data_IF_493546987275
#
_entry.id   IF_493546987275
#
_cell.length_a   1.000
_cell.length_b   1.000
_cell.length_c   1.000
_cell.angle_alpha   90.00
_cell.angle_beta   90.00
_cell.angle_gamma   90.00
#
_symmetry.space_group_name_H-M   'P 1'
#
loop_
_entity.id
_entity.type
_entity.pdbx_description
1 polymer ?
#
# COMPACT_ATOMS: atom_id res chain seq x y z
N UNK A 1 -21.72 0.24 -2.60
CA UNK A 1 -21.11 0.37 -4.08
C UNK A 1 -21.51 1.68 -4.48
N UNK A 2 -20.75 2.36 -4.72
CA UNK A 2 -20.74 3.04 -5.31
C UNK A 2 -20.62 3.29 -6.94
N UNK A 3 -21.59 3.49 -7.89
CA UNK A 3 -21.52 3.31 -9.17
C UNK A 3 -20.34 3.74 -10.01
N UNK A 4 -19.38 3.26 -10.88
CA UNK A 4 -18.04 3.97 -11.27
C UNK A 4 -18.77 4.88 -12.25
N UNK A 5 -19.97 5.19 -12.86
CA UNK A 5 -19.75 6.24 -13.20
C UNK A 5 -20.38 7.68 -12.40
N UNK A 6 -20.06 7.32 -11.06
CA UNK A 6 -20.78 8.60 -10.15
C UNK A 6 -19.48 8.92 -9.53
N UNK A 7 -18.26 7.88 -9.73
CA UNK A 7 -16.71 8.12 -8.67
C UNK A 7 -16.16 9.73 -9.45
N UNK A 8 -15.67 10.25 -8.38
CA UNK A 8 -15.20 11.65 -8.86
C UNK A 8 -16.00 12.56 -8.87
N UNK A 9 -17.82 12.33 -8.72
CA UNK A 9 -18.32 13.50 -8.78
C UNK A 9 -18.19 14.91 -7.96
N UNK A 10 -18.19 15.96 -8.25
CA UNK A 10 -18.01 17.18 -7.57
C UNK A 10 -16.49 17.19 -6.79
N UNK A 11 -15.42 16.49 -7.59
CA UNK A 11 -14.02 16.80 -7.07
C UNK A 11 -13.41 18.49 -7.41
N UNK A 12 -13.02 19.03 -6.54
CA UNK A 12 -12.77 20.41 -6.88
C UNK A 12 -12.00 20.94 -7.88
N UNK A 13 -11.89 21.98 -8.29
CA UNK A 13 -11.08 22.51 -9.75
C UNK A 13 -10.12 22.68 -9.36
N UNK A 14 -8.77 22.53 -9.97
CA UNK A 14 -7.28 22.69 -9.33
C UNK A 14 -7.13 24.08 -10.80
N UNK A 15 -8.09 23.98 -11.50
CA UNK A 15 -7.50 25.26 -12.38
C UNK A 15 -8.31 26.70 -11.96
N UNK A 16 -9.25 26.80 -10.92
CA UNK A 16 -9.96 28.03 -10.82
C UNK A 16 -10.05 27.34 -9.00
N UNK A 17 -9.79 26.34 -8.56
CA UNK A 17 -10.15 26.67 -6.68
C UNK A 17 -11.51 26.11 -6.94
N UNK A 18 -11.61 25.42 -5.42
CA UNK A 18 -13.27 25.54 -5.09
C UNK A 18 -14.24 26.58 -4.77
N UNK A 19 -13.73 27.62 -4.54
CA UNK A 19 -14.31 29.02 -4.14
C UNK A 19 -15.04 29.76 -5.41
N UNK A 20 -14.45 29.50 -6.60
CA UNK A 20 -15.11 29.25 -7.98
C UNK A 20 -15.77 28.86 -8.63
N UNK A 21 -15.39 27.72 -8.59
CA UNK A 21 -16.01 26.26 -9.57
C UNK A 21 -16.48 25.74 -8.14
N UNK A 22 -17.92 26.01 -8.05
CA UNK A 22 -18.77 25.79 -6.64
C UNK A 22 -19.32 24.23 -7.75
N UNK A 23 -19.43 23.39 -7.01
CA UNK A 23 -19.43 21.94 -7.12
C UNK A 23 -19.04 21.29 -8.01
N UNK A 24 -18.41 21.67 -8.23
CA UNK A 24 -16.68 20.59 -9.11
C UNK A 24 -17.16 20.09 -10.65
N UNK A 25 -16.30 18.48 -11.06
CA UNK A 25 -16.28 18.00 -11.89
C UNK A 25 -17.76 17.66 -11.93
N UNK A 26 -18.62 17.64 -13.00
CA UNK A 26 -19.66 16.81 -13.55
C UNK A 26 -19.79 15.25 -14.04
N UNK A 27 -20.21 14.76 -13.78
CA UNK A 27 -20.14 13.40 -14.13
C UNK A 27 -21.33 12.73 -15.24
N UNK A 28 -21.06 13.37 -16.52
CA UNK A 28 -22.59 12.83 -17.37
C UNK A 28 -21.90 11.27 -18.10
N UNK A 29 -22.45 10.53 -18.39
CA UNK A 29 -22.73 9.25 -19.00
C UNK A 29 -21.53 9.26 -19.81
N UNK A 30 -21.34 10.19 -21.20
CA UNK A 30 -20.01 10.68 -21.99
C UNK A 30 -19.52 10.82 -21.59
N UNK A 31 -18.99 12.17 -20.62
CA UNK A 31 -18.14 12.77 -20.67
C UNK A 31 -18.30 13.11 -18.79
N UNK A 32 -16.83 13.84 -18.48
CA UNK A 32 -15.97 14.06 -17.03
C UNK A 32 -15.98 16.02 -17.35
N UNK A 33 -16.83 17.03 -16.73
CA UNK A 33 -16.57 18.08 -17.56
C UNK A 33 -16.47 18.83 -16.02
N UNK A 34 -15.92 19.89 -15.65
CA UNK A 34 -16.62 21.33 -14.79
C UNK A 34 -17.91 21.96 -14.84
N UNK A 35 -18.74 21.88 -14.26
CA UNK A 35 -19.95 22.18 -14.00
C UNK A 35 -19.74 24.10 -14.38
N UNK A 36 -18.89 24.42 -13.58
CA UNK A 36 -18.47 25.98 -13.80
C UNK A 36 -17.24 26.19 -15.05
N UNK A 37 -16.26 25.82 -14.95
CA UNK A 37 -15.03 26.12 -16.18
C UNK A 37 -15.18 25.28 -17.10
N UNK A 38 -15.90 24.34 -17.54
CA UNK A 38 -16.07 23.39 -18.52
C UNK A 38 -14.68 22.74 -18.58
N UNK A 39 -13.46 22.82 -18.03
CA UNK A 39 -12.18 22.03 -17.71
C UNK A 39 -12.34 20.65 -18.04
N UNK A 40 -11.85 19.65 -17.90
CA UNK A 40 -12.31 18.55 -18.14
C UNK A 40 -11.29 17.72 -16.93
N UNK A 41 -11.57 16.68 -17.06
CA UNK A 41 -11.21 15.34 -15.22
C UNK A 41 -9.74 15.73 -15.29
N UNK A 42 -8.40 15.95 -16.31
CA UNK A 42 -7.16 16.38 -15.29
C UNK A 42 -7.17 17.80 -15.05
N UNK A 43 -7.60 18.67 -14.58
CA UNK A 43 -7.95 19.85 -14.39
C UNK A 43 -8.91 19.59 -12.44
N UNK A 44 -9.01 18.32 -12.70
CA UNK A 44 -9.35 18.42 -10.87
C UNK A 44 -8.27 17.14 -10.38
N UNK A 45 -8.72 17.14 -8.85
CA UNK A 45 -8.63 16.26 -8.12
C UNK A 45 -9.09 14.84 -8.14
N UNK A 46 -8.80 14.01 -9.45
CA UNK A 46 -9.11 13.03 -9.61
C UNK A 46 -8.03 11.69 -9.73
N UNK A 47 -8.31 11.13 -9.16
CA UNK A 47 -7.15 9.51 -8.94
C UNK A 47 -7.32 8.92 -9.84
N UNK A 48 -6.65 8.55 -10.54
CA UNK A 48 -6.58 7.49 -11.55
C UNK A 48 -6.91 5.66 -10.81
N UNK A 49 -7.89 4.61 -11.52
CA UNK A 49 -7.85 3.84 -11.16
C UNK A 49 -6.50 2.94 -10.90
N UNK A 50 -5.88 2.73 -11.86
CA UNK A 50 -4.19 2.44 -10.99
C UNK A 50 -3.78 3.04 -9.78
N UNK A 51 -4.19 4.56 -9.52
CA UNK A 51 -3.33 5.24 -8.33
C UNK A 51 -4.05 4.38 -7.44
N UNK A 52 -5.81 3.77 -7.60
CA UNK A 52 -6.59 3.54 -6.76
C UNK A 52 -5.96 2.22 -6.40
N UNK A 53 -5.60 1.14 -7.29
CA UNK A 53 -5.55 0.08 -6.94
C UNK A 53 -3.71 -0.16 -6.61
N UNK A 54 -2.96 0.77 -6.90
CA UNK A 54 -1.50 0.64 -5.93
C UNK A 54 -1.76 1.91 -4.50
N UNK A 55 -2.90 2.23 -4.33
CA UNK A 55 -2.60 3.12 -2.95
C UNK A 55 -3.05 1.37 -1.78
N UNK A 56 -4.37 0.63 -2.34
CA UNK A 56 -4.94 -0.62 -2.19
C UNK A 56 -3.48 -1.24 -2.11
N UNK A 57 -2.94 -1.71 -2.90
CA UNK A 57 -1.53 -2.74 -2.55
C UNK A 57 -0.60 -2.13 -1.51
N UNK A 58 -0.06 -0.78 -1.54
CA UNK A 58 0.72 -0.38 -0.51
C UNK A 58 -0.05 -0.54 1.10
N UNK A 59 -1.54 -0.53 1.26
CA UNK A 59 -1.97 -0.48 2.73
C UNK A 59 -1.58 -1.76 2.76
N UNK A 60 -2.24 -2.86 1.97
CA UNK A 60 -2.02 -3.90 2.25
C UNK A 60 -0.39 -4.47 2.54
N UNK A 61 0.40 -4.20 2.32
CA UNK A 61 2.09 -4.67 1.89
C UNK A 61 2.16 -3.99 3.67
N UNK A 62 1.47 -2.62 3.65
CA UNK A 62 1.99 -1.73 5.25
C UNK A 62 1.32 -2.41 6.13
N UNK A 63 -0.08 -3.48 6.16
CA UNK A 63 -0.67 -4.11 7.26
C UNK A 63 0.06 -5.85 7.19
N UNK A 64 0.82 -5.90 5.86
CA UNK A 64 1.58 -7.22 6.60
C UNK A 64 3.17 -6.86 6.99
N UNK A 65 3.45 -5.91 6.81
CA UNK A 65 4.30 -5.31 7.32
C UNK A 65 4.52 -5.30 8.71
N UNK A 66 3.58 -3.59 8.91
CA UNK A 66 3.37 -3.76 10.63
C UNK A 66 2.44 -3.58 11.21
N UNK A 67 1.53 -4.28 10.64
CA UNK A 67 0.32 -4.84 11.27
C UNK A 67 0.36 -5.62 12.14
N UNK A 68 -1.07 -6.04 13.72
CA UNK A 68 -0.72 -7.11 14.10
C UNK A 68 -0.69 -8.35 14.29
N UNK A 69 -1.62 -8.56 12.64
CA UNK A 69 -2.24 -10.20 12.04
C UNK A 69 -0.59 -10.16 10.84
N UNK A 70 0.29 -9.12 10.94
CA UNK A 70 1.46 -9.25 9.92
C UNK A 70 1.81 -10.30 9.74
N UNK A 71 2.24 -10.94 8.44
CA UNK A 71 2.95 -12.54 8.44
C UNK A 71 4.48 -12.24 9.01
N UNK A 72 4.80 -13.34 9.94
CA UNK A 72 5.82 -13.10 10.87
C UNK A 72 7.23 -13.70 9.68
N UNK A 73 6.98 -13.90 8.55
CA UNK A 73 8.12 -14.47 7.38
C UNK A 73 8.87 -12.67 7.14
N UNK A 74 7.42 -11.94 6.70
CA UNK A 74 7.57 -10.36 6.11
C UNK A 74 8.41 -10.21 7.46
N UNK A 75 8.12 -9.81 8.73
CA UNK A 75 8.42 -8.87 10.20
C UNK A 75 10.05 -9.46 10.31
N UNK A 76 9.77 -11.46 10.10
CA UNK A 76 11.76 -11.30 10.05
C UNK A 76 12.63 -10.82 9.59
N UNK A 77 12.08 -11.04 8.23
CA UNK A 77 13.12 -10.26 7.30
C UNK A 77 13.59 -8.74 7.50
N UNK A 78 12.36 -7.94 7.71
CA UNK A 78 12.96 -6.46 7.71
C UNK A 78 13.81 -6.62 9.22
N UNK A 79 13.29 -7.35 10.36
CA UNK A 79 14.31 -7.51 11.70
C UNK A 79 15.80 -7.78 11.31
N UNK A 80 15.90 -8.92 10.31
CA UNK A 80 17.43 -8.64 9.86
C UNK A 80 17.70 -8.42 8.56
N UNK A 81 16.87 -7.44 7.99
CA UNK A 81 17.51 -6.40 7.36
C UNK A 81 18.01 -5.36 8.09
N UNK A 82 17.37 -4.63 9.20
CA UNK A 82 17.25 -4.16 10.22
C UNK A 82 18.83 -3.97 10.75
N UNK A 83 19.13 -4.85 11.34
CA UNK A 83 20.20 -5.51 12.29
C UNK A 83 21.18 -5.26 11.41
N UNK A 84 21.30 -5.82 9.81
CA UNK A 84 22.48 -5.51 9.02
C UNK A 84 22.64 -3.93 9.07
N UNK A 85 22.04 -3.83 8.62
CA UNK A 85 21.96 -1.92 8.60
C UNK A 85 22.37 -1.04 9.31
N UNK A 86 22.09 -2.20 10.77
CA UNK A 86 23.25 -1.21 12.32
C UNK A 86 24.16 -1.49 12.76
N UNK A 87 24.82 -2.49 11.57
CA UNK A 87 26.30 -3.50 12.12
C UNK A 87 26.60 -4.26 13.44
N UNK A 88 25.24 -4.44 13.67
CA UNK A 88 25.25 -5.31 14.43
C UNK A 88 25.49 -6.84 13.95
N UNK A 89 26.93 -7.57 14.03
CA UNK A 89 26.65 -8.30 13.58
C UNK A 89 25.43 -9.93 13.46
N UNK A 90 25.01 -10.64 12.35
CA UNK A 90 24.05 -11.09 12.64
C UNK A 90 24.45 -12.09 13.60
N UNK A 91 23.65 -12.70 14.31
CA UNK A 91 23.69 -13.60 15.69
C UNK A 91 24.45 -14.90 14.64
N UNK A 92 25.38 -15.05 15.44
CA UNK A 92 26.53 -16.38 14.30
C UNK A 92 25.57 -17.31 14.74
N UNK A 93 25.32 -18.03 13.69
CA UNK A 93 25.25 -19.27 13.89
C UNK A 93 25.94 -20.48 14.99
N UNK A 94 25.59 -20.48 15.92
CA UNK A 94 26.50 -20.64 17.02
C UNK A 94 27.38 -22.33 16.53
N UNK A 95 28.95 -21.76 16.31
CA UNK A 95 29.63 -22.93 16.15
C UNK A 95 29.92 -23.84 17.20
N UNK A 96 29.15 -24.33 17.05
CA UNK A 96 28.96 -25.47 18.21
C UNK A 96 29.19 -26.85 17.58
N UNK A 97 30.20 -27.42 17.79
CA UNK A 97 30.16 -29.11 16.73
C UNK A 97 28.81 -29.49 17.51
N UNK A 98 28.37 -29.65 16.22
CA UNK A 98 26.72 -30.38 15.68
C UNK A 98 27.20 -31.96 15.95
N UNK A 99 26.89 -32.62 16.65
CA UNK A 99 27.40 -34.28 16.11
C UNK A 99 26.23 -33.85 15.62
N UNK A 100 26.57 -35.13 14.77
CA UNK A 100 25.51 -35.54 13.18
C UNK A 100 24.84 -36.83 13.92
N UNK A 101 23.68 -36.52 14.16
CA UNK A 101 22.84 -37.85 14.87
C UNK A 101 21.67 -38.45 13.86
N UNK A 102 22.14 -39.22 13.74
CA UNK A 102 21.32 -40.38 12.74
C UNK A 102 19.93 -40.73 13.31
N UNK A 103 18.92 -40.62 11.65
CA UNK A 103 17.83 -40.17 11.94
C UNK A 103 16.76 -41.86 12.99
N UNK A 104 16.33 -41.50 13.95
CA UNK A 104 15.83 -43.03 14.63
C UNK A 104 16.16 -42.35 15.95
N UNK A 105 17.42 -41.60 16.33
CA UNK A 105 17.93 -41.61 17.60
C UNK A 105 17.10 -40.92 18.68
N UNK A 106 16.00 -41.60 19.37
CA UNK A 106 15.16 -40.00 20.71
C UNK A 106 16.98 -40.49 21.67
N UNK A 107 16.78 -39.58 22.16
CA UNK A 107 17.48 -39.36 23.93
C UNK A 107 17.30 -40.48 24.50
N UNK A 108 17.28 -41.03 25.00
CA UNK A 108 16.77 -42.02 26.50
C UNK A 108 17.20 -41.07 27.59
N UNK A 109 16.36 -40.60 28.47
CA UNK A 109 16.56 -40.08 29.75
C UNK A 109 17.14 -40.99 30.96
#
# INVERSE_FOLDING_TARGET
YVVAHERHAGSPCLKCGPEVCIGGLDLHFWRKICKTCKCGAADHDIKSDEDFTHQLILRDIQQLVTGPDGCGIVKDNIRKFRLASTGSEPDVFPKGNFLWVPSGVTKEV
#
